data_IF_250894659979
#
_entry.id   IF_250894659979
#
_cell.length_a   1.000
_cell.length_b   1.000
_cell.length_c   1.000
_cell.angle_alpha   90.00
_cell.angle_beta   90.00
_cell.angle_gamma   90.00
#
_symmetry.space_group_name_H-M   'P 1'
#
loop_
_entity.id
_entity.type
_entity.pdbx_description
1 polymer ?
#
# COMPACT_ATOMS: atom_id res chain seq x y z
N UNK A 1 -80.74 65.37 31.63
CA UNK A 1 -80.14 64.44 30.81
C UNK A 1 -80.71 63.40 31.89
N UNK A 2 -81.65 62.51 32.01
CA UNK A 2 -81.64 61.09 32.74
C UNK A 2 -80.66 60.44 33.04
N UNK A 3 -80.49 60.21 34.75
CA UNK A 3 -79.14 59.39 35.59
C UNK A 3 -78.87 58.16 34.32
N UNK A 4 -79.38 57.40 34.03
CA UNK A 4 -80.06 56.09 33.50
C UNK A 4 -78.89 56.37 31.76
N UNK A 5 -79.23 57.33 31.15
CA UNK A 5 -78.70 57.67 29.75
C UNK A 5 -76.64 57.97 30.28
N UNK A 6 -76.79 58.57 30.96
CA UNK A 6 -75.17 58.86 31.51
C UNK A 6 -74.44 57.80 31.93
N UNK A 7 -75.23 56.37 32.68
CA UNK A 7 -74.85 55.72 32.96
C UNK A 7 -74.37 54.84 31.95
N UNK A 8 -75.00 54.76 31.02
CA UNK A 8 -75.02 53.77 29.49
C UNK A 8 -73.71 54.34 28.75
N UNK A 9 -73.77 56.32 28.87
CA UNK A 9 -72.31 56.26 28.09
C UNK A 9 -71.36 56.21 28.91
N UNK A 10 -71.13 55.95 30.07
CA UNK A 10 -70.40 55.94 31.07
C UNK A 10 -69.24 54.20 30.76
N UNK A 11 -70.62 53.50 30.27
CA UNK A 11 -69.87 51.96 30.34
C UNK A 11 -69.63 51.97 29.02
N UNK A 12 -70.30 52.15 28.09
CA UNK A 12 -69.64 52.29 26.52
C UNK A 12 -68.28 52.82 26.02
N UNK A 13 -68.10 53.98 26.84
CA UNK A 13 -66.36 54.74 27.17
C UNK A 13 -65.61 53.39 27.53
N UNK A 14 -65.47 53.12 28.87
CA UNK A 14 -65.11 52.15 29.81
C UNK A 14 -64.81 50.98 28.44
N UNK A 15 -65.60 50.65 27.97
CA UNK A 15 -65.49 48.96 27.03
C UNK A 15 -64.91 49.35 26.29
N UNK A 16 -65.12 50.72 25.34
CA UNK A 16 -64.25 51.18 24.77
C UNK A 16 -63.32 51.77 24.68
N UNK A 17 -62.51 51.81 25.93
CA UNK A 17 -61.24 52.29 26.41
C UNK A 17 -60.47 50.56 26.84
N UNK A 18 -60.88 49.61 27.38
CA UNK A 18 -60.50 48.45 28.14
C UNK A 18 -60.30 48.09 26.55
N UNK A 19 -60.88 48.24 24.90
CA UNK A 19 -60.95 47.41 23.94
C UNK A 19 -59.71 48.31 23.02
N UNK A 20 -59.49 49.70 23.34
CA UNK A 20 -57.96 50.24 22.79
C UNK A 20 -57.44 50.42 23.46
N UNK A 21 -57.22 50.00 24.93
CA UNK A 21 -56.38 49.69 25.81
C UNK A 21 -55.22 48.07 25.33
N UNK A 22 -56.46 47.34 24.88
CA UNK A 22 -56.01 45.72 24.75
C UNK A 22 -55.27 45.65 23.06
N UNK A 23 -56.13 46.89 22.36
CA UNK A 23 -55.19 46.93 20.86
C UNK A 23 -54.05 47.44 20.57
N UNK A 24 -53.80 48.84 21.54
CA UNK A 24 -52.65 49.41 21.71
C UNK A 24 -51.48 48.55 22.25
N UNK A 25 -51.96 47.54 23.03
CA UNK A 25 -50.89 46.91 24.10
C UNK A 25 -51.09 45.34 23.46
N UNK A 26 -51.33 45.17 22.43
CA UNK A 26 -51.34 44.29 21.09
C UNK A 26 -50.21 45.55 19.89
N UNK A 27 -50.44 45.90 19.44
CA UNK A 27 -49.51 46.52 18.78
C UNK A 27 -48.75 47.87 18.94
N UNK A 28 -48.57 48.10 20.45
CA UNK A 28 -47.72 48.67 20.88
C UNK A 28 -46.07 48.43 21.52
N UNK A 29 -45.21 48.00 20.38
CA UNK A 29 -43.89 48.58 20.45
C UNK A 29 -43.37 47.51 21.71
N UNK A 30 -42.98 45.99 21.71
CA UNK A 30 -42.04 45.34 22.02
C UNK A 30 -41.00 45.08 20.96
N UNK A 31 -40.12 45.90 21.18
CA UNK A 31 -38.66 45.39 20.34
C UNK A 31 -38.02 44.23 20.68
N UNK A 32 -38.61 42.60 20.89
CA UNK A 32 -37.80 42.08 20.89
C UNK A 32 -37.37 41.76 19.77
N UNK A 33 -35.76 42.35 19.56
CA UNK A 33 -34.87 41.52 18.79
C UNK A 33 -34.59 40.50 19.47
N UNK A 34 -36.03 39.40 18.59
CA UNK A 34 -35.73 37.82 18.46
C UNK A 34 -34.61 37.66 17.77
N UNK A 35 -33.25 37.10 18.22
CA UNK A 35 -32.51 37.49 17.72
C UNK A 35 -32.75 36.52 15.94
N UNK A 36 -32.65 36.99 14.90
CA UNK A 36 -32.44 36.11 13.65
C UNK A 36 -31.99 35.03 13.44
N UNK A 37 -32.76 33.86 14.10
CA UNK A 37 -32.04 32.51 13.79
C UNK A 37 -30.93 32.30 12.72
N UNK A 38 -29.77 31.56 13.07
CA UNK A 38 -29.05 31.93 11.85
C UNK A 38 -29.25 30.43 11.47
N UNK A 39 -30.22 30.38 10.42
CA UNK A 39 -30.36 29.42 9.15
C UNK A 39 -29.20 28.92 8.46
N UNK A 40 -28.48 27.84 9.12
CA UNK A 40 -27.11 28.12 7.55
C UNK A 40 -27.64 26.97 7.17
N UNK A 41 -27.07 27.70 5.70
CA UNK A 41 -27.52 26.39 4.29
C UNK A 41 -25.88 26.08 4.19
N UNK A 42 -25.88 24.75 3.85
CA UNK A 42 -24.65 23.85 3.99
C UNK A 42 -24.73 24.10 2.05
N UNK A 43 -23.48 24.56 1.84
CA UNK A 43 -22.84 24.82 0.17
C UNK A 43 -22.03 23.82 -0.11
N UNK A 44 -21.47 23.19 -1.04
CA UNK A 44 -20.49 22.36 -1.22
C UNK A 44 -19.17 23.16 -1.16
N UNK A 45 -18.10 22.03 -0.58
CA UNK A 45 -16.46 22.81 -0.50
C UNK A 45 -15.60 21.55 -0.75
N UNK A 46 -15.24 22.08 -1.54
CA UNK A 46 -13.79 21.13 -1.71
C UNK A 46 -12.54 21.39 -0.43
N UNK A 47 -12.05 20.18 0.31
CA UNK A 47 -11.45 19.64 1.41
C UNK A 47 -10.12 20.29 0.40
N UNK A 48 -9.09 20.79 0.59
CA UNK A 48 -7.79 21.09 -0.07
C UNK A 48 -6.82 21.55 1.12
N UNK A 49 -6.58 20.72 1.78
CA UNK A 49 -5.24 20.81 3.16
C UNK A 49 -4.41 21.51 2.83
N UNK A 50 -3.28 22.21 3.18
CA UNK A 50 -2.09 22.61 2.48
C UNK A 50 -1.28 21.76 3.49
N UNK A 51 -1.32 20.71 3.83
CA UNK A 51 -0.35 19.99 4.23
C UNK A 51 0.92 19.44 3.65
N UNK A 52 2.09 19.81 3.67
CA UNK A 52 3.09 18.69 2.79
C UNK A 52 2.75 16.95 3.70
N UNK A 53 2.84 16.41 2.71
CA UNK A 53 2.20 14.84 3.01
C UNK A 53 3.48 14.30 3.86
N UNK A 54 4.70 14.46 3.21
CA UNK A 54 6.19 13.89 2.93
C UNK A 54 6.74 14.80 4.65
N UNK A 55 6.52 15.71 4.40
CA UNK A 55 7.24 16.34 5.67
C UNK A 55 6.08 16.13 6.74
N UNK A 56 4.89 16.06 6.57
CA UNK A 56 3.98 15.67 7.70
C UNK A 56 4.44 13.91 8.25
N UNK A 57 4.60 13.06 7.37
CA UNK A 57 5.03 11.85 7.49
C UNK A 57 6.48 11.68 8.55
N UNK A 58 7.44 12.84 8.01
CA UNK A 58 8.88 12.46 8.99
C UNK A 58 8.61 13.30 10.69
N UNK A 59 8.19 13.94 10.28
CA UNK A 59 7.71 14.66 11.57
C UNK A 59 6.74 13.82 12.96
N UNK A 60 5.70 13.00 12.19
CA UNK A 60 4.94 11.83 12.83
C UNK A 60 6.04 11.17 13.11
N UNK A 61 6.77 10.27 12.15
CA UNK A 61 7.36 8.95 12.57
C UNK A 61 8.53 9.53 13.66
N UNK A 62 9.00 11.01 13.83
CA UNK A 62 9.65 11.45 14.72
C UNK A 62 9.51 12.50 15.66
N UNK A 63 8.42 12.13 16.12
CA UNK A 63 7.71 13.35 17.41
C UNK A 63 8.44 14.12 18.24
N UNK A 64 9.17 13.22 18.86
CA UNK A 64 9.84 14.32 19.60
C UNK A 64 10.85 15.02 19.19
N UNK A 65 11.87 14.53 18.25
CA UNK A 65 12.65 14.69 17.04
C UNK A 65 12.34 16.32 17.04
N UNK A 66 11.18 16.00 16.26
CA UNK A 66 10.31 17.15 16.09
C UNK A 66 8.98 17.67 16.34
N UNK A 67 9.43 18.07 18.04
CA UNK A 67 8.32 18.79 18.60
C UNK A 67 7.35 19.83 18.56
N UNK A 68 8.04 20.61 17.55
CA UNK A 68 7.80 22.45 17.13
C UNK A 68 7.16 21.97 16.08
N UNK A 69 7.76 21.40 15.08
CA UNK A 69 7.11 21.02 13.79
C UNK A 69 6.02 19.63 14.00
N UNK A 70 5.44 19.23 14.49
CA UNK A 70 4.71 18.47 15.07
C UNK A 70 3.71 19.31 15.69
N UNK A 71 3.79 20.49 16.84
CA UNK A 71 2.56 21.41 17.36
C UNK A 71 2.05 21.89 15.95
N UNK A 72 3.17 22.89 15.22
CA UNK A 72 2.73 23.40 13.75
C UNK A 72 2.04 22.52 12.73
N UNK A 73 2.41 21.19 12.49
CA UNK A 73 1.37 20.09 11.86
C UNK A 73 0.12 20.13 12.29
N UNK A 74 -0.32 19.98 13.89
CA UNK A 74 -1.44 19.68 14.40
C UNK A 74 -2.38 21.28 14.40
N UNK A 75 -1.35 22.36 14.47
CA UNK A 75 -2.25 24.13 14.31
C UNK A 75 -2.82 24.23 12.86
N UNK A 76 -2.12 23.68 11.71
CA UNK A 76 -2.02 23.44 10.07
C UNK A 76 -3.54 22.80 10.08
N UNK A 77 -3.48 21.73 10.44
CA UNK A 77 -3.94 20.42 9.86
C UNK A 77 -5.60 20.75 11.21
N UNK A 78 -5.61 21.09 12.06
CA UNK A 78 -7.20 21.62 12.92
C UNK A 78 -7.78 22.50 12.19
N UNK A 79 -7.33 23.90 11.68
CA UNK A 79 -7.05 25.19 10.99
C UNK A 79 -7.92 25.02 9.92
N UNK A 80 -7.26 23.77 8.99
CA UNK A 80 -7.80 23.42 7.61
C UNK A 80 -9.12 22.68 8.02
N UNK A 81 -9.39 21.65 8.83
CA UNK A 81 -10.36 21.30 8.97
C UNK A 81 -11.95 22.18 9.37
N UNK A 82 -11.37 23.28 10.37
CA UNK A 82 -12.38 24.07 10.84
C UNK A 82 -13.19 25.31 9.67
N UNK A 83 -11.71 25.77 9.08
CA UNK A 83 -12.14 26.14 7.74
C UNK A 83 -13.25 25.60 6.55
N UNK A 84 -13.03 24.49 6.29
CA UNK A 84 -13.73 23.77 5.55
C UNK A 84 -15.12 23.37 6.30
N UNK A 85 -15.30 23.26 7.30
CA UNK A 85 -16.44 23.68 7.88
C UNK A 85 -17.14 24.64 8.08
N UNK A 86 -16.66 25.34 8.20
CA UNK A 86 -16.57 27.01 8.28
C UNK A 86 -17.91 26.91 6.62
N UNK A 87 -16.75 26.92 6.00
CA UNK A 87 -17.03 27.25 4.33
C UNK A 87 -17.90 26.32 3.94
N UNK A 88 -18.17 25.06 4.27
CA UNK A 88 -19.77 24.17 4.39
C UNK A 88 -20.42 24.53 4.42
N UNK A 89 -20.31 25.13 5.92
CA UNK A 89 -21.74 26.19 6.54
C UNK A 89 -21.92 27.16 5.69
N UNK A 90 -21.42 27.52 5.02
CA UNK A 90 -21.51 29.31 4.05
C UNK A 90 -21.38 30.28 5.10
N UNK A 91 -20.72 30.27 6.09
CA UNK A 91 -20.55 31.37 7.15
C UNK A 91 -20.16 32.65 6.77
N UNK A 92 -20.64 33.64 6.74
CA UNK A 92 -20.10 35.19 6.67
C UNK A 92 -18.56 35.09 6.56
N UNK A 93 -17.85 35.56 5.52
CA UNK A 93 -16.54 35.99 5.93
C UNK A 93 -15.95 36.64 7.32
N UNK A 94 -16.92 37.22 7.52
CA UNK A 94 -17.04 38.11 9.50
C UNK A 94 -16.50 37.01 10.16
N UNK A 95 -17.20 36.05 10.36
CA UNK A 95 -17.56 34.83 11.37
C UNK A 95 -15.95 34.11 10.53
N UNK A 96 -15.77 33.57 9.47
CA UNK A 96 -14.95 33.23 8.74
C UNK A 96 -13.11 33.47 9.46
N UNK A 97 -13.08 34.70 9.59
CA UNK A 97 -11.69 35.54 9.75
C UNK A 97 -11.61 35.28 11.62
N UNK A 98 -12.69 35.03 12.42
CA UNK A 98 -12.77 34.68 13.54
C UNK A 98 -12.45 33.10 13.92
N UNK A 99 -12.70 32.10 13.18
CA UNK A 99 -12.25 31.20 13.09
C UNK A 99 -10.94 30.59 13.69
N UNK A 100 -9.68 31.06 13.22
CA UNK A 100 -8.29 31.21 13.63
C UNK A 100 -8.06 31.91 15.27
N UNK A 101 -8.80 32.89 15.42
CA UNK A 101 -8.34 33.78 16.68
C UNK A 101 -8.89 32.99 17.85
N UNK A 102 -10.66 31.89 17.25
CA UNK A 102 -11.24 31.28 18.30
C UNK A 102 -10.33 30.49 18.68
N UNK A 103 -9.99 29.53 17.49
CA UNK A 103 -8.94 28.15 17.83
C UNK A 103 -7.72 28.50 18.11
N UNK A 104 -7.01 29.11 18.44
CA UNK A 104 -5.70 29.87 18.80
C UNK A 104 -5.95 29.77 20.58
N UNK A 105 -7.26 30.20 20.97
CA UNK A 105 -7.59 29.96 22.32
C UNK A 105 -7.45 28.63 22.85
N UNK A 106 -7.78 27.59 21.58
CA UNK A 106 -8.17 26.10 22.50
C UNK A 106 -6.41 25.09 21.86
N UNK A 107 -5.48 26.03 20.74
CA UNK A 107 -4.51 25.19 20.72
C UNK A 107 -3.29 24.57 21.66
N UNK A 108 -3.38 25.69 22.66
CA UNK A 108 -2.09 25.07 23.65
C UNK A 108 -2.47 23.92 24.22
N UNK A 109 -3.81 23.60 24.66
CA UNK A 109 -4.22 22.37 25.43
C UNK A 109 -4.43 21.39 24.60
N UNK A 110 -4.77 21.15 23.34
CA UNK A 110 -5.39 20.38 22.21
C UNK A 110 -3.67 20.10 21.82
N UNK A 111 -2.97 20.76 21.50
CA UNK A 111 -1.47 20.30 20.79
C UNK A 111 -0.80 19.19 21.77
N UNK A 112 -1.07 19.56 23.77
CA UNK A 112 -0.90 18.67 24.51
C UNK A 112 -0.78 17.39 24.40
N UNK A 113 -2.53 17.54 24.22
CA UNK A 113 -3.68 16.08 24.02
C UNK A 113 -3.23 15.17 23.31
N UNK A 114 -3.25 16.01 21.83
CA UNK A 114 -2.47 15.45 20.48
C UNK A 114 -1.15 14.62 20.71
N UNK A 115 -0.39 15.50 21.37
CA UNK A 115 1.10 14.93 21.45
C UNK A 115 1.08 13.62 22.61
N UNK A 116 0.41 14.24 23.57
CA UNK A 116 0.54 12.99 25.03
C UNK A 116 -0.04 11.61 24.10
N UNK A 117 -1.23 11.50 23.55
CA UNK A 117 -1.69 10.10 23.27
C UNK A 117 -1.58 9.49 21.89
N UNK A 118 -0.94 10.33 20.93
CA UNK A 118 -0.13 9.82 20.15
C UNK A 118 1.00 9.15 20.20
N UNK A 119 2.48 9.82 21.22
CA UNK A 119 3.28 9.32 21.76
C UNK A 119 3.18 7.88 22.61
N UNK A 120 1.84 7.60 23.47
CA UNK A 120 1.62 6.97 24.67
C UNK A 120 1.13 5.77 23.09
N UNK A 121 0.20 5.67 22.63
CA UNK A 121 -0.51 5.02 21.43
C UNK A 121 1.42 4.73 20.54
N UNK A 122 2.08 5.35 20.22
CA UNK A 122 3.30 5.21 19.88
C UNK A 122 4.42 4.05 20.01
N UNK A 123 4.30 4.42 21.63
CA UNK A 123 5.11 3.59 22.36
C UNK A 123 5.09 1.86 22.82
N UNK A 124 3.64 1.57 22.74
CA UNK A 124 2.73 0.37 22.83
C UNK A 124 2.86 0.32 21.53
N UNK A 125 2.77 0.59 20.41
CA UNK A 125 2.79 -0.10 18.96
C UNK A 125 3.61 -0.67 18.56
N UNK A 126 5.02 -0.03 19.19
CA UNK A 126 6.35 -0.32 18.76
C UNK A 126 6.80 -1.50 18.80
N UNK A 127 6.37 -2.08 19.72
CA UNK A 127 6.66 -3.59 20.19
C UNK A 127 6.15 -4.38 19.61
N UNK A 128 5.11 -4.51 18.64
CA UNK A 128 4.42 -5.43 17.82
C UNK A 128 5.20 -5.88 16.73
N UNK A 129 5.25 -4.84 15.56
CA UNK A 129 5.61 -4.92 14.13
C UNK A 129 6.88 -4.92 14.18
N UNK A 130 8.06 -4.93 14.95
CA UNK A 130 9.34 -4.68 14.54
C UNK A 130 10.46 -5.84 13.88
N UNK A 131 9.58 -7.00 13.86
CA UNK A 131 9.86 -8.27 13.41
C UNK A 131 10.76 -8.32 12.35
N UNK A 132 10.17 -8.03 10.99
CA UNK A 132 10.33 -8.30 9.97
C UNK A 132 10.59 -7.07 8.32
N UNK A 133 9.54 -5.52 9.11
CA UNK A 133 9.95 -4.50 8.14
C UNK A 133 9.26 -3.02 9.17
N UNK A 134 10.59 -2.04 8.79
CA UNK A 134 10.31 -0.44 9.29
C UNK A 134 8.77 0.17 8.50
N UNK A 135 7.47 -0.59 9.35
CA UNK A 135 6.25 0.43 8.76
C UNK A 135 5.98 1.47 10.09
N UNK A 136 7.09 2.66 10.22
CA UNK A 136 7.15 3.72 10.96
C UNK A 136 6.15 4.53 10.46
N UNK A 137 5.89 4.80 9.06
CA UNK A 137 4.85 5.87 8.62
C UNK A 137 3.82 5.64 8.66
N UNK A 138 3.16 4.25 8.04
CA UNK A 138 2.50 3.46 8.54
C UNK A 138 1.46 3.44 9.48
N UNK A 139 2.36 3.06 10.56
CA UNK A 139 1.67 2.71 11.89
C UNK A 139 1.70 4.66 12.52
N UNK A 140 2.52 5.58 12.09
CA UNK A 140 2.23 6.98 12.23
C UNK A 140 0.85 7.57 12.02
N UNK A 141 0.88 7.27 10.69
CA UNK A 141 -0.89 7.85 10.54
C UNK A 141 -2.38 6.85 10.68
N UNK A 142 -2.06 5.74 11.16
CA UNK A 142 -2.88 4.55 11.89
C UNK A 142 -3.22 5.88 13.38
N UNK A 143 -2.17 6.39 14.01
CA UNK A 143 -2.29 6.90 15.35
C UNK A 143 -2.49 8.11 14.87
N UNK A 144 -2.15 8.57 13.95
CA UNK A 144 -3.03 9.88 13.67
C UNK A 144 -4.19 10.02 13.69
N UNK A 145 -4.57 9.00 12.92
CA UNK A 145 -6.28 8.96 12.63
C UNK A 145 -6.98 8.83 13.69
N UNK A 146 -6.15 7.89 14.97
CA UNK A 146 -6.70 7.47 16.40
C UNK A 146 -7.22 8.92 17.17
N UNK A 147 -5.96 9.68 17.19
CA UNK A 147 -6.02 10.48 17.75
C UNK A 147 -7.01 11.57 17.56
N UNK A 148 -6.73 11.70 16.11
CA UNK A 148 -7.45 12.94 15.57
C UNK A 148 -9.04 12.76 15.32
N UNK A 149 -9.25 11.26 15.22
CA UNK A 149 -10.87 10.78 15.28
C UNK A 149 -11.37 10.93 16.67
N UNK A 150 -10.76 11.36 18.12
CA UNK A 150 -11.38 11.74 18.95
C UNK A 150 -11.22 12.95 19.58
N UNK A 151 -10.73 13.86 18.85
CA UNK A 151 -10.22 15.15 19.38
C UNK A 151 -11.56 15.81 18.15
N UNK A 152 -11.37 15.54 16.82
CA UNK A 152 -11.88 16.74 15.89
C UNK A 152 -13.59 17.20 16.21
N UNK A 153 -14.40 16.37 16.83
CA UNK A 153 -15.78 16.88 17.29
C UNK A 153 -15.69 17.44 17.94
N UNK A 154 -14.62 17.34 19.14
CA UNK A 154 -14.87 17.85 20.76
C UNK A 154 -14.15 19.63 19.80
N UNK A 155 -13.46 19.71 18.96
CA UNK A 155 -12.57 20.65 18.08
C UNK A 155 -13.85 21.64 17.57
N UNK A 156 -14.44 20.77 16.54
CA UNK A 156 -15.25 21.68 15.58
C UNK A 156 -16.54 22.37 16.66
N UNK A 157 -17.03 21.74 17.14
CA UNK A 157 -17.80 22.35 18.31
C UNK A 157 -17.88 23.28 19.41
N UNK A 158 -16.50 23.07 19.85
CA UNK A 158 -16.42 24.31 20.89
C UNK A 158 -15.63 25.83 19.90
N UNK A 159 -15.32 25.35 19.01
CA UNK A 159 -14.86 26.83 18.10
C UNK A 159 -16.34 27.04 17.22
N UNK A 160 -16.94 26.57 16.51
CA UNK A 160 -18.06 26.41 16.20
C UNK A 160 -19.65 27.06 16.91
N UNK A 161 -19.31 26.58 17.85
CA UNK A 161 -20.86 27.21 19.00
C UNK A 161 -20.01 28.54 19.56
N UNK A 162 -18.80 29.13 19.37
CA UNK A 162 -18.86 30.09 20.33
C UNK A 162 -18.89 31.34 19.47
N UNK A 163 -18.49 30.96 17.83
CA UNK A 163 -19.02 31.90 16.52
C UNK A 163 -20.63 32.09 15.88
N UNK A 164 -21.11 30.57 16.64
CA UNK A 164 -22.84 30.77 16.10
C UNK A 164 -23.09 30.81 17.26
N UNK A 165 -24.09 32.53 17.60
CA UNK A 165 -25.15 32.44 18.29
C UNK A 165 -26.41 31.28 18.01
N UNK A 166 -25.83 30.11 19.28
CA UNK A 166 -27.26 29.26 19.48
C UNK A 166 -28.01 29.41 20.77
N UNK A 167 -29.22 29.41 20.69
CA UNK A 167 -30.07 29.62 21.32
C UNK A 167 -30.61 28.51 21.96
N UNK A 168 -30.27 28.09 23.18
CA UNK A 168 -30.34 26.75 23.72
C UNK A 168 -29.79 25.90 23.33
N UNK A 169 -28.17 26.33 22.91
CA UNK A 169 -27.11 25.47 22.45
C UNK A 169 -27.20 24.63 21.15
N UNK A 170 -28.24 24.88 20.44
CA UNK A 170 -29.34 24.16 19.38
C UNK A 170 -28.85 25.17 17.99
N UNK A 171 -28.58 24.32 16.89
CA UNK A 171 -27.74 25.11 15.74
C UNK A 171 -29.31 24.91 14.79
N UNK A 172 -30.45 25.53 14.72
CA UNK A 172 -31.03 24.93 13.13
C UNK A 172 -30.40 25.07 12.11
N UNK A 173 -30.38 23.82 11.64
CA UNK A 173 -30.01 23.79 10.00
C UNK A 173 -31.00 23.37 9.49
N UNK A 174 -31.03 24.09 7.90
CA UNK A 174 -32.41 23.38 6.60
C UNK A 174 -31.15 22.91 5.68
N UNK A 175 -31.94 21.66 5.08
CA UNK A 175 -31.05 20.96 3.99
C UNK A 175 -31.55 19.87 4.00
N UNK A 176 -31.60 19.18 2.53
CA UNK A 176 -31.23 17.50 2.38
C UNK A 176 -30.12 17.17 3.06
N UNK A 177 -29.99 16.15 3.45
CA UNK A 177 -28.84 15.27 3.98
C UNK A 177 -27.87 16.03 4.94
N UNK A 178 -28.18 16.83 5.83
CA UNK A 178 -27.83 17.56 6.46
C UNK A 178 -26.77 16.88 7.36
N UNK A 179 -25.34 16.71 7.63
CA UNK A 179 -24.15 16.62 8.09
C UNK A 179 -23.90 17.17 9.28
N UNK A 180 -23.47 16.75 10.06
CA UNK A 180 -23.45 17.85 11.47
C UNK A 180 -21.86 18.59 11.62
N UNK A 181 -22.12 19.80 11.68
CA UNK A 181 -20.89 20.21 11.68
C UNK A 181 -19.18 19.18 11.77
N UNK A 182 -19.68 18.49 13.25
CA UNK A 182 -18.76 17.46 13.10
C UNK A 182 -18.36 16.28 11.94
N UNK A 183 -19.76 15.69 11.65
CA UNK A 183 -19.93 14.47 10.26
C UNK A 183 -19.33 15.75 9.17
N UNK A 184 -19.78 16.84 8.78
CA UNK A 184 -18.95 17.04 8.00
C UNK A 184 -17.33 17.04 8.04
N UNK A 185 -16.38 17.63 9.20
CA UNK A 185 -15.32 17.61 9.65
C UNK A 185 -14.43 15.87 9.56
N UNK A 186 -15.51 15.22 9.50
CA UNK A 186 -14.55 13.68 9.90
C UNK A 186 -14.65 12.79 8.17
N UNK A 187 -15.85 13.02 7.45
CA UNK A 187 -16.57 12.36 6.60
C UNK A 187 -15.60 13.15 5.27
N UNK A 188 -15.92 14.54 5.14
CA UNK A 188 -15.69 15.27 3.70
C UNK A 188 -13.95 16.07 4.01
N UNK A 189 -13.48 15.61 5.36
CA UNK A 189 -12.22 16.06 5.66
C UNK A 189 -11.34 15.35 6.11
N UNK A 190 -11.49 14.83 6.80
CA UNK A 190 -10.23 14.27 8.18
C UNK A 190 -9.86 12.71 7.20
N UNK A 191 -11.15 11.86 6.73
CA UNK A 191 -11.05 10.71 6.36
C UNK A 191 -9.80 10.81 5.11
N UNK A 192 -10.51 11.43 4.04
CA UNK A 192 -10.06 11.89 2.56
C UNK A 192 -8.71 11.90 3.06
N UNK A 193 -7.88 12.75 4.05
CA UNK A 193 -6.60 13.40 4.55
C UNK A 193 -6.23 12.23 4.64
N UNK A 194 -6.56 10.99 5.70
CA UNK A 194 -5.72 10.38 5.90
C UNK A 194 -5.65 9.23 5.38
N UNK A 195 -6.24 8.63 4.35
CA UNK A 195 -6.72 8.02 2.71
C UNK A 195 -5.26 8.25 2.42
N UNK A 196 -4.98 9.49 1.93
CA UNK A 196 -3.78 10.00 1.15
C UNK A 196 -2.52 9.86 1.39
N UNK A 197 -2.66 10.65 3.39
CA UNK A 197 -1.47 10.45 3.82
C UNK A 197 -1.24 8.85 4.21
N UNK A 198 -2.20 8.11 4.02
CA UNK A 198 -1.88 6.66 4.56
C UNK A 198 -1.16 5.55 3.12
N UNK A 199 -1.48 6.22 1.60
CA UNK A 199 -0.83 6.36 0.47
C UNK A 199 0.47 6.57 0.28
N UNK A 200 0.42 7.77 1.12
CA UNK A 200 1.99 8.22 0.94
C UNK A 200 2.97 7.87 1.96
N UNK A 201 2.54 7.12 3.41
CA UNK A 201 3.45 6.25 4.05
C UNK A 201 3.59 4.98 3.46
N UNK A 202 2.56 4.03 2.80
CA UNK A 202 2.82 3.06 2.00
C UNK A 202 3.91 2.83 1.13
N UNK A 203 4.33 3.89 0.08
CA UNK A 203 5.13 4.28 -0.56
C UNK A 203 6.23 4.43 0.26
N UNK A 204 6.25 5.52 1.26
CA UNK A 204 7.78 5.71 2.18
C UNK A 204 8.17 4.59 2.90
N UNK A 205 7.58 3.82 3.30
CA UNK A 205 7.59 2.88 4.20
C UNK A 205 8.31 1.90 3.31
N UNK A 206 7.60 1.42 2.20
CA UNK A 206 7.95 0.28 0.91
C UNK A 206 9.60 0.77 0.57
N UNK A 207 9.51 2.29 0.19
CA UNK A 207 10.94 2.38 -0.25
C UNK A 207 11.85 2.58 0.27
N UNK A 208 12.19 2.68 1.74
CA UNK A 208 12.95 2.57 2.84
C UNK A 208 13.43 0.87 3.01
N UNK A 209 12.66 0.04 2.77
CA UNK A 209 12.69 -1.28 2.56
C UNK A 209 13.15 -1.77 1.75
N UNK A 210 12.87 -1.22 0.74
CA UNK A 210 13.33 -1.52 -1.22
C UNK A 210 14.40 -2.52 -0.90
N UNK A 211 16.00 -2.14 -0.32
CA UNK A 211 16.70 -2.06 -0.45
C UNK A 211 17.11 -3.41 0.07
N UNK A 212 16.67 -3.75 1.53
CA UNK A 212 16.50 -4.80 2.15
C UNK A 212 16.17 -6.26 1.50
N UNK A 213 14.99 -5.29 0.94
CA UNK A 213 13.91 -6.63 0.80
C UNK A 213 14.59 -7.47 -1.29
N UNK A 214 15.64 -6.02 -1.84
CA UNK A 214 16.06 -6.79 -2.70
C UNK A 214 16.82 -7.56 -2.60
N UNK A 215 18.06 -7.46 -1.65
CA UNK A 215 19.28 -8.11 -1.30
C UNK A 215 18.78 -9.63 -0.72
N UNK A 216 17.67 -9.53 0.15
CA UNK A 216 16.86 -10.91 0.47
C UNK A 216 16.72 -12.01 -0.85
N UNK A 217 15.81 -11.28 -1.24
CA UNK A 217 15.25 -12.14 -2.59
C UNK A 217 15.64 -12.10 -3.26
N UNK A 218 16.99 -11.56 -3.92
CA UNK A 218 18.42 -12.36 -4.47
C UNK A 218 18.54 -13.20 -4.03
N UNK A 219 19.43 -13.30 -2.78
CA UNK A 219 19.62 -14.60 -1.89
C UNK A 219 18.94 -15.38 -2.00
N UNK A 220 18.02 -15.31 -1.64
CA UNK A 220 16.87 -16.75 -0.84
C UNK A 220 16.15 -17.16 -2.73
N UNK A 221 16.40 -16.13 -3.94
CA UNK A 221 15.97 -17.02 -5.09
C UNK A 221 17.33 -17.39 -5.70
N UNK A 222 18.60 -17.08 -5.52
CA UNK A 222 19.53 -17.57 -6.07
C UNK A 222 19.85 -19.50 -5.27
N UNK A 223 19.47 -19.65 -4.39
CA UNK A 223 19.74 -20.69 -3.64
C UNK A 223 18.26 -22.15 -3.60
N UNK A 224 17.41 -21.00 -3.67
CA UNK A 224 15.87 -22.03 -3.24
C UNK A 224 15.14 -21.90 -4.89
N UNK A 225 15.54 -21.35 -5.97
CA UNK A 225 14.77 -20.76 -7.01
C UNK A 225 15.88 -21.98 -7.95
N UNK A 226 16.47 -22.21 -7.83
CA UNK A 226 17.48 -23.46 -8.41
C UNK A 226 16.77 -24.87 -9.40
N UNK A 227 16.27 -25.18 -9.39
CA UNK A 227 15.88 -26.34 -10.01
C UNK A 227 17.02 -27.18 -10.73
N UNK A 228 17.10 -28.55 -9.68
CA UNK A 228 18.22 -29.27 -10.04
C UNK A 228 17.50 -30.84 -10.54
N UNK A 229 17.76 -30.73 -11.86
CA UNK A 229 17.17 -32.41 -12.14
C UNK A 229 18.25 -33.15 -13.29
N UNK A 230 18.18 -34.59 -12.04
CA UNK A 230 19.16 -35.99 -12.22
C UNK A 230 18.63 -36.81 -13.18
N UNK A 231 19.38 -36.66 -14.43
CA UNK A 231 18.58 -37.68 -15.26
C UNK A 231 19.78 -38.60 -15.43
N UNK A 232 19.56 -40.12 -15.95
CA UNK A 232 20.22 -41.14 -15.66
C UNK A 232 19.99 -41.93 -17.48
N UNK A 233 20.89 -41.52 -18.56
CA UNK A 233 20.86 -42.32 -20.08
C UNK A 233 21.73 -43.52 -19.98
N UNK A 234 21.78 -44.03 -20.85
CA UNK A 234 22.82 -45.54 -21.19
C UNK A 234 22.60 -46.01 -22.85
N UNK A 235 23.68 -45.87 -23.11
CA UNK A 235 24.19 -46.37 -24.29
C UNK A 235 24.71 -47.77 -24.70
N UNK A 236 23.84 -48.50 -25.23
CA UNK A 236 24.38 -50.22 -26.18
C UNK A 236 25.05 -50.01 -27.10
N UNK A 237 26.32 -50.18 -27.27
CA UNK A 237 27.29 -50.37 -28.68
C UNK A 237 27.63 -51.78 -29.18
N UNK A 238 27.55 -52.53 -29.89
CA UNK A 238 28.13 -53.49 -30.47
C UNK A 238 29.24 -52.94 -31.64
N UNK A 239 30.06 -53.19 -30.94
CA UNK A 239 31.90 -53.10 -32.20
C UNK A 239 31.87 -54.16 -33.16
N UNK A 240 32.17 -54.54 -33.86
CA UNK A 240 32.60 -55.88 -34.65
C UNK A 240 33.99 -55.66 -35.89
N UNK A 241 34.98 -56.37 -35.15
CA UNK A 241 36.20 -56.40 -36.22
C UNK A 241 36.19 -57.39 -37.07
N UNK A 242 36.33 -56.99 -38.58
CA UNK A 242 36.26 -57.34 -39.76
C UNK A 242 37.33 -57.72 -40.11
N UNK A 243 38.10 -59.13 -40.71
CA UNK A 243 39.28 -59.26 -41.74
C UNK A 243 38.85 -59.69 -42.69
N UNK A 244 39.07 -59.09 -43.41
CA UNK A 244 38.69 -60.16 -45.40
C UNK A 244 37.20 -60.18 -45.10
N UNK A 245 36.22 -58.93 -44.77
CA UNK A 245 35.20 -59.21 -44.78
C UNK A 245 34.15 -60.22 -43.88
N UNK A 246 34.61 -60.79 -43.35
CA UNK A 246 34.21 -61.61 -41.76
C UNK A 246 34.38 -61.06 -41.03
N UNK A 247 33.58 -61.27 -39.61
CA UNK A 247 32.82 -60.82 -38.84
C UNK A 247 34.15 -61.94 -37.81
N UNK A 248 35.06 -61.42 -36.86
CA UNK A 248 35.99 -62.23 -36.22
C UNK A 248 36.12 -61.84 -34.90
N UNK A 249 35.65 -60.98 -34.30
CA UNK A 249 35.45 -60.33 -32.72
C UNK A 249 34.10 -59.30 -32.66
N UNK A 250 33.84 -59.64 -31.54
CA UNK A 250 32.41 -58.29 -31.37
C UNK A 250 33.24 -57.97 -29.15
N UNK A 251 32.85 -56.68 -29.89
CA UNK A 251 33.17 -55.65 -28.31
C UNK A 251 31.94 -55.45 -27.61
N UNK A 252 30.88 -55.82 -26.92
CA UNK A 252 29.95 -55.29 -26.36
C UNK A 252 30.08 -54.13 -25.19
N UNK A 253 29.74 -52.62 -25.58
CA UNK A 253 29.94 -51.52 -24.73
C UNK A 253 29.03 -50.83 -24.56
N UNK A 254 28.42 -51.11 -22.96
CA UNK A 254 27.34 -50.66 -22.32
C UNK A 254 27.79 -49.19 -21.09
N UNK A 255 27.78 -47.73 -21.82
CA UNK A 255 28.30 -46.84 -21.30
C UNK A 255 26.69 -45.94 -20.84
N UNK A 256 26.96 -45.59 -19.77
CA UNK A 256 25.76 -44.81 -19.27
C UNK A 256 26.29 -43.14 -18.41
N UNK A 257 25.60 -42.26 -18.36
CA UNK A 257 26.20 -41.38 -18.28
C UNK A 257 24.40 -40.42 -16.88
N UNK A 258 25.29 -39.76 -16.03
CA UNK A 258 24.42 -39.03 -15.02
C UNK A 258 24.52 -37.41 -15.61
N UNK A 259 23.28 -36.84 -15.48
CA UNK A 259 23.36 -35.89 -15.92
C UNK A 259 22.64 -34.62 -15.07
N UNK A 260 23.32 -33.87 -14.24
CA UNK A 260 23.00 -32.90 -13.45
C UNK A 260 22.81 -31.82 -13.87
N UNK A 261 21.48 -31.15 -14.09
CA UNK A 261 21.25 -29.84 -14.98
C UNK A 261 20.59 -29.14 -13.96
N UNK A 262 21.32 -27.48 -13.48
CA UNK A 262 20.51 -26.54 -12.49
C UNK A 262 19.90 -25.69 -13.34
N UNK A 263 18.59 -25.56 -13.35
CA UNK A 263 17.73 -24.34 -14.07
C UNK A 263 17.48 -23.35 -12.94
N UNK A 264 17.66 -22.05 -12.95
CA UNK A 264 17.36 -20.74 -12.07
C UNK A 264 17.53 -19.01 -12.88
N UNK A 265 17.75 -18.38 -12.09
CA UNK A 265 17.75 -17.07 -12.36
C UNK A 265 18.77 -16.40 -12.26
N UNK A 266 19.02 -15.50 -13.22
CA UNK A 266 20.43 -14.45 -13.14
C UNK A 266 19.95 -13.41 -13.09
N UNK A 267 20.00 -13.40 -11.70
CA UNK A 267 19.39 -11.63 -10.81
C UNK A 267 20.74 -10.59 -11.10
N UNK A 268 21.96 -11.15 -11.45
CA UNK A 268 23.02 -9.80 -11.72
C UNK A 268 22.57 -9.49 -13.19
N UNK A 269 21.85 -10.38 -13.88
CA UNK A 269 21.44 -9.34 -15.35
C UNK A 269 20.65 -8.31 -15.42
N UNK A 270 19.25 -8.99 -14.56
CA UNK A 270 17.95 -8.00 -14.13
C UNK A 270 17.38 -8.85 -13.16
N UNK A 271 17.05 -7.66 -11.72
CA UNK A 271 15.91 -8.09 -10.70
C UNK A 271 15.54 -6.89 -10.77
N UNK A 272 14.26 -6.47 -10.53
CA UNK A 272 13.18 -5.18 -10.67
C UNK A 272 11.90 -5.49 -9.54
N UNK A 273 12.14 -4.45 -8.35
CA UNK A 273 11.57 -5.13 -7.43
C UNK A 273 10.29 -3.68 -7.50
N UNK A 274 9.20 -3.04 -7.73
CA UNK A 274 8.67 -1.86 -7.55
C UNK A 274 7.33 -1.94 -7.50
N UNK A 275 6.86 -0.85 -6.55
CA UNK A 275 5.29 -0.53 -6.00
C UNK A 275 4.79 0.02 -6.97
N UNK A 276 3.37 -0.15 -7.18
CA UNK A 276 2.71 0.53 -8.09
C UNK A 276 1.25 0.64 -7.42
N UNK A 277 1.07 2.08 -7.05
CA UNK A 277 0.38 2.58 -6.12
C UNK A 277 -1.17 2.86 -6.97
N UNK A 278 -1.36 2.70 -8.16
CA UNK A 278 -2.28 2.83 -8.97
C UNK A 278 -3.31 1.90 -9.03
N UNK A 279 -2.78 0.79 -9.26
CA UNK A 279 -2.88 -0.34 -9.35
C UNK A 279 -3.10 -1.61 -7.91
N UNK A 280 -2.25 -0.48 -6.95
CA UNK A 280 -2.10 -1.10 -5.51
C UNK A 280 -1.65 -2.82 -5.68
N UNK A 281 -0.23 -2.92 -6.46
CA UNK A 281 0.39 -4.45 -6.90
C UNK A 281 2.20 -4.09 -6.62
N UNK A 282 2.23 -5.04 -5.56
CA UNK A 282 4.29 -5.08 -5.83
C UNK A 282 4.26 -6.00 -7.13
N UNK A 283 5.26 -5.17 -8.18
CA UNK A 283 5.91 -6.05 -9.53
C UNK A 283 6.81 -6.52 -9.01
N UNK A 284 7.39 -7.92 -8.80
CA UNK A 284 8.84 -8.53 -8.97
C UNK A 284 8.80 -9.13 -10.54
N UNK A 285 9.89 -8.17 -11.00
CA UNK A 285 10.27 -8.64 -12.43
C UNK A 285 11.79 -9.30 -11.93
N UNK A 286 11.70 -11.22 -12.47
CA UNK A 286 12.91 -12.02 -12.52
C UNK A 286 13.21 -11.84 -13.75
N UNK A 287 14.30 -12.55 -14.53
CA UNK A 287 14.79 -12.92 -15.67
C UNK A 287 14.33 -14.29 -16.12
N UNK A 288 13.96 -14.13 -17.56
CA UNK A 288 13.84 -15.37 -17.57
C UNK A 288 14.61 -16.95 -17.46
N UNK A 289 14.20 -17.79 -17.11
CA UNK A 289 15.27 -19.17 -16.04
C UNK A 289 16.15 -19.47 -17.40
N UNK A 290 17.22 -19.59 -17.23
CA UNK A 290 18.38 -20.37 -17.71
C UNK A 290 19.05 -21.00 -17.19
N UNK A 291 19.70 -21.77 -17.97
CA UNK A 291 20.43 -22.83 -17.42
C UNK A 291 22.22 -22.17 -17.06
N UNK A 292 22.47 -22.57 -15.35
CA UNK A 292 23.30 -21.77 -14.95
C UNK A 292 24.17 -23.03 -14.83
N UNK A 293 24.08 -24.08 -14.66
CA UNK A 293 25.34 -25.18 -14.83
C UNK A 293 24.25 -26.74 -15.71
N UNK A 294 25.34 -27.37 -16.37
CA UNK A 294 25.44 -28.76 -16.91
C UNK A 294 26.47 -29.24 -17.17
N UNK A 295 26.32 -30.72 -15.52
CA UNK A 295 27.37 -31.51 -15.22
C UNK A 295 27.00 -33.08 -16.40
N UNK A 296 28.01 -33.68 -16.66
CA UNK A 296 27.56 -35.09 -17.09
C UNK A 296 28.68 -35.73 -16.68
N UNK A 297 28.43 -36.72 -15.94
CA UNK A 297 29.44 -37.75 -15.47
C UNK A 297 29.33 -39.13 -16.18
N UNK A 298 30.05 -39.18 -16.92
CA UNK A 298 29.94 -40.50 -17.29
C UNK A 298 30.72 -41.94 -16.88
N UNK A 299 29.67 -42.91 -16.81
CA UNK A 299 30.24 -44.22 -16.12
C UNK A 299 30.30 -45.70 -17.06
N UNK A 300 31.00 -46.10 -16.74
CA UNK A 300 31.38 -47.50 -18.29
C UNK A 300 30.60 -48.39 -16.85
N UNK A 301 29.25 -48.92 -17.92
CA UNK A 301 28.60 -50.02 -17.07
C UNK A 301 28.99 -51.66 -17.09
N UNK A 302 29.77 -51.65 -18.71
CA UNK A 302 30.01 -53.17 -18.82
C UNK A 302 30.98 -53.11 -20.35
N UNK A 303 32.09 -53.85 -20.28
CA UNK A 303 32.96 -53.69 -20.94
C UNK A 303 33.24 -54.85 -21.05
N UNK A 304 32.74 -55.46 -22.53
CA UNK A 304 33.35 -57.12 -23.49
C UNK A 304 34.10 -56.98 -24.10
N UNK A 305 35.46 -56.80 -23.53
CA UNK A 305 36.20 -56.75 -24.40
C UNK A 305 36.49 -57.54 -25.66
N UNK A 306 36.48 -57.85 -26.70
CA UNK A 306 36.52 -58.90 -27.72
C UNK A 306 38.69 -59.22 -28.13
N UNK A 307 38.53 -60.64 -27.87
CA UNK A 307 40.69 -60.80 -27.63
C UNK A 307 41.41 -60.03 -28.66
N UNK A 308 40.97 -59.13 -29.88
CA UNK A 308 41.94 -58.85 -30.68
C UNK A 308 41.46 -57.26 -30.94
N UNK A 309 40.97 -56.93 -29.81
CA UNK A 309 41.29 -55.12 -29.99
C UNK A 309 41.00 -54.10 -29.01
N UNK A 310 42.12 -53.28 -28.96
CA UNK A 310 42.30 -52.33 -28.31
C UNK A 310 41.51 -51.12 -28.14
N UNK A 311 40.89 -51.13 -27.07
CA UNK A 311 39.32 -49.63 -27.42
C UNK A 311 40.28 -48.64 -27.32
N UNK A 312 39.97 -47.81 -28.26
CA UNK A 312 40.40 -46.24 -28.67
C UNK A 312 39.74 -45.49 -27.82
N UNK A 313 40.03 -44.38 -26.93
CA UNK A 313 39.44 -43.15 -26.30
C UNK A 313 38.81 -42.29 -27.23
N UNK A 314 39.02 -42.57 -28.30
CA UNK A 314 38.11 -42.02 -29.80
C UNK A 314 36.67 -42.59 -29.47
N UNK A 315 36.56 -43.57 -29.71
CA UNK A 315 34.83 -44.09 -29.57
C UNK A 315 33.87 -44.19 -28.40
N UNK A 316 34.87 -43.68 -27.09
CA UNK A 316 33.92 -43.61 -25.77
C UNK A 316 34.01 -41.73 -25.86
N UNK A 317 34.39 -41.46 -25.97
CA UNK A 317 34.35 -39.76 -26.45
C UNK A 317 33.21 -39.38 -27.62
N UNK A 318 33.27 -40.14 -28.93
CA UNK A 318 32.28 -39.69 -29.45
C UNK A 318 30.70 -40.28 -28.54
N UNK A 319 31.07 -41.26 -27.58
CA UNK A 319 29.18 -41.63 -27.21
C UNK A 319 29.19 -41.15 -26.08
N UNK A 320 30.29 -40.21 -25.50
CA UNK A 320 30.02 -39.27 -24.44
C UNK A 320 29.13 -37.74 -24.99
N UNK A 321 30.07 -37.30 -25.67
CA UNK A 321 29.44 -36.21 -26.57
C UNK A 321 27.59 -36.42 -26.93
N UNK A 322 27.12 -37.49 -27.77
CA UNK A 322 26.28 -38.11 -28.20
C UNK A 322 25.13 -37.66 -26.69
N UNK A 323 25.66 -38.35 -25.43
CA UNK A 323 24.68 -38.56 -24.63
C UNK A 323 25.03 -36.90 -24.05
N UNK A 324 26.03 -36.14 -24.25
CA UNK A 324 25.57 -34.63 -23.85
C UNK A 324 24.43 -34.27 -24.47
N UNK A 325 24.58 -34.34 -25.71
CA UNK A 325 23.61 -33.30 -26.54
C UNK A 325 22.50 -34.27 -26.69
N UNK A 326 22.17 -35.22 -26.00
CA UNK A 326 20.54 -35.88 -25.99
C UNK A 326 20.32 -35.05 -24.68
N UNK A 327 21.40 -35.03 -23.48
CA UNK A 327 20.61 -34.48 -22.45
C UNK A 327 20.53 -32.89 -22.43
N UNK A 328 21.09 -31.87 -23.21
CA UNK A 328 20.79 -30.49 -23.24
C UNK A 328 19.57 -30.46 -23.94
N UNK A 329 19.25 -31.46 -25.03
CA UNK A 329 18.26 -31.67 -25.98
C UNK A 329 16.93 -31.46 -25.50
N UNK A 330 17.34 -32.59 -24.16
CA UNK A 330 15.57 -33.02 -23.43
C UNK A 330 15.63 -32.01 -22.37
N UNK A 331 16.38 -31.43 -21.85
CA UNK A 331 16.40 -30.11 -20.97
C UNK A 331 15.78 -29.23 -21.56
N UNK A 332 16.02 -28.74 -23.00
CA UNK A 332 15.08 -27.54 -23.66
C UNK A 332 14.18 -28.07 -24.34
N UNK A 333 13.45 -29.16 -24.61
CA UNK A 333 11.96 -29.82 -24.45
C UNK A 333 11.48 -29.98 -23.12
N UNK A 334 11.91 -30.18 -21.91
CA UNK A 334 11.22 -30.27 -21.10
C UNK A 334 10.21 -28.86 -20.37
N UNK A 335 9.66 -29.39 -19.60
CA UNK A 335 8.90 -28.25 -18.54
C UNK A 335 9.62 -27.97 -17.80
N UNK A 336 10.86 -27.82 -18.03
CA UNK A 336 11.73 -27.23 -16.61
C UNK A 336 11.83 -25.88 -16.21
N UNK A 337 11.95 -25.06 -17.62
CA UNK A 337 11.72 -23.48 -17.54
C UNK A 337 10.35 -23.32 -16.74
N UNK A 338 9.04 -23.53 -17.21
CA UNK A 338 8.22 -22.90 -16.49
C UNK A 338 7.71 -23.71 -15.09
N UNK A 339 8.32 -24.91 -14.70
CA UNK A 339 8.52 -24.92 -13.06
C UNK A 339 9.46 -24.43 -12.62
N UNK A 340 10.68 -24.00 -13.16
CA UNK A 340 11.10 -22.87 -12.42
C UNK A 340 10.73 -22.05 -12.33
N UNK A 341 9.76 -21.17 -12.94
CA UNK A 341 8.86 -19.96 -12.87
C UNK A 341 7.80 -19.82 -11.60
N UNK A 342 7.39 -21.23 -11.55
CA UNK A 342 6.01 -21.39 -10.89
C UNK A 342 6.81 -21.39 -8.95
N UNK A 343 7.94 -21.97 -9.21
CA UNK A 343 8.37 -22.30 -8.16
C UNK A 343 9.10 -21.00 -7.27
N UNK A 344 9.64 -20.68 -8.40
CA UNK A 344 9.95 -19.07 -7.97
C UNK A 344 8.73 -17.91 -7.49
N UNK A 345 7.55 -18.05 -8.01
CA UNK A 345 6.21 -17.20 -8.05
C UNK A 345 6.00 -18.01 -6.46
N UNK A 346 5.80 -19.16 -5.96
CA UNK A 346 5.47 -19.57 -5.11
C UNK A 346 6.67 -18.86 -4.07
N UNK A 347 7.75 -19.06 -3.82
CA UNK A 347 9.06 -18.27 -3.60
C UNK A 347 8.79 -16.78 -3.16
N UNK A 348 8.16 -16.15 -3.95
CA UNK A 348 8.01 -14.74 -3.87
C UNK A 348 6.88 -14.40 -3.31
N UNK A 349 6.06 -15.18 -3.11
CA UNK A 349 4.21 -15.10 -2.63
C UNK A 349 4.93 -15.34 -1.37
N UNK A 350 5.96 -16.42 -0.83
CA UNK A 350 6.23 -16.30 0.34
C UNK A 350 6.82 -15.66 0.90
N UNK A 351 7.86 -15.14 0.53
CA UNK A 351 8.53 -13.97 0.96
C UNK A 351 8.21 -12.80 1.13
N UNK A 352 7.42 -11.90 0.11
CA UNK A 352 6.78 -10.90 0.15
C UNK A 352 5.25 -10.92 0.87
N UNK A 353 4.46 -11.88 0.58
CA UNK A 353 2.94 -11.73 1.35
C UNK A 353 2.76 -11.61 2.74
N UNK A 354 3.70 -11.74 3.49
CA UNK A 354 3.67 -10.78 4.91
C UNK A 354 3.87 -9.54 4.94
N UNK A 355 5.03 -8.98 3.88
CA UNK A 355 4.90 -7.50 3.41
C UNK A 355 3.58 -6.99 3.07
N UNK A 356 3.01 -7.44 2.03
CA UNK A 356 1.73 -6.95 1.33
C UNK A 356 0.76 -6.61 2.93
N UNK A 357 0.46 -7.96 3.60
CA UNK A 357 -0.39 -8.12 4.66
C UNK A 357 0.02 -6.35 5.62
N UNK A 358 0.73 -5.77 5.70
CA UNK A 358 1.69 -5.21 6.45
C UNK A 358 1.56 -3.44 5.85
N UNK A 359 1.00 -3.61 4.42
CA UNK A 359 0.63 -2.43 4.21
C UNK A 359 -0.75 -1.72 4.35
N UNK A 360 -1.70 -2.61 5.03
CA UNK A 360 -2.92 -2.05 5.30
C UNK A 360 -3.96 -2.04 4.30
N UNK A 361 -3.44 -2.03 2.88
CA UNK A 361 -3.96 -2.49 2.00
C UNK A 361 -4.37 -3.76 1.30
N UNK A 362 -5.20 -3.87 0.14
CA UNK A 362 -4.87 -4.72 -0.54
C UNK A 362 -4.26 -5.05 -1.31
N UNK A 363 -2.60 -4.63 -1.21
CA UNK A 363 -1.56 -4.81 -2.23
C UNK A 363 -1.63 -6.41 -2.69
N UNK A 364 -1.29 -6.34 -4.30
CA UNK A 364 -1.29 -7.90 -4.64
C UNK A 364 0.31 -8.05 -4.95
N UNK A 365 0.94 -9.30 -4.86
CA UNK A 365 1.73 -9.74 -5.52
C UNK A 365 1.73 -9.79 -7.08
N UNK A 366 2.53 -9.27 -7.83
CA UNK A 366 2.93 -9.80 -9.47
C UNK A 366 4.36 -10.13 -9.93
N UNK A 367 4.37 -11.18 -10.09
CA UNK A 367 5.84 -11.87 -10.74
C UNK A 367 5.34 -11.77 -12.15
N UNK A 368 6.50 -11.41 -12.43
CA UNK A 368 6.55 -10.96 -14.06
C UNK A 368 8.12 -11.95 -14.76
N UNK A 369 7.99 -12.12 -15.49
CA UNK A 369 9.69 -12.76 -15.81
C UNK A 369 9.66 -12.13 -17.22
N UNK A 370 11.05 -11.64 -17.51
CA UNK A 370 11.45 -10.65 -18.57
C UNK A 370 12.83 -11.67 -19.47
N UNK A 371 12.41 -11.32 -20.79
CA UNK A 371 13.51 -11.69 -21.41
C UNK A 371 14.70 -10.82 -21.40
N UNK A 372 15.93 -11.21 -20.53
CA UNK A 372 16.99 -9.90 -20.92
C UNK A 372 17.96 -9.94 -22.17
N UNK A 373 17.88 -10.72 -23.19
CA UNK A 373 18.63 -10.95 -23.99
C UNK A 373 17.27 -11.56 -25.30
N UNK A 374 16.94 -10.45 -25.94
CA UNK A 374 15.86 -10.39 -27.31
C UNK A 374 17.19 -11.48 -28.46
N UNK A 375 18.49 -11.13 -28.48
CA UNK A 375 19.06 -11.73 -29.52
C UNK A 375 20.10 -12.79 -29.48
N UNK A 376 20.16 -13.12 -27.91
CA UNK A 376 19.73 -15.04 -28.39
C UNK A 376 19.06 -15.31 -28.85
N UNK A 377 19.01 -15.65 -30.05
CA UNK A 377 19.04 -16.09 -31.10
C UNK A 377 20.17 -17.09 -30.61
N UNK A 378 19.98 -17.98 -30.07
CA UNK A 378 21.48 -18.93 -29.53
C UNK A 378 22.40 -19.50 -31.10
N UNK A 379 23.07 -18.60 -31.75
CA UNK A 379 23.53 -18.83 -32.58
C UNK A 379 25.39 -20.06 -31.82
N UNK A 380 24.93 -21.40 -31.79
CA UNK A 380 26.11 -21.80 -30.89
C UNK A 380 27.03 -22.41 -32.48
N UNK A 381 27.67 -21.24 -32.48
CA UNK A 381 28.91 -21.44 -33.23
C UNK A 381 30.00 -22.73 -32.00
N UNK A 382 29.62 -23.96 -32.41
CA UNK A 382 31.06 -24.67 -32.45
C UNK A 382 31.41 -24.21 -31.59
N UNK A 383 31.82 -24.21 -30.05
CA UNK A 383 33.17 -24.29 -29.16
C UNK A 383 33.08 -26.76 -29.28
N UNK A 384 33.03 -26.42 -30.19
CA UNK A 384 33.35 -28.25 -30.48
C UNK A 384 34.89 -28.46 -30.53
N UNK A 385 35.93 -27.19 -30.56
CA UNK A 385 37.25 -28.10 -30.44
C UNK A 385 38.06 -27.38 -29.00
N UNK A 386 38.08 -27.90 -28.36
CA UNK A 386 39.35 -28.34 -27.57
C UNK A 386 39.20 -29.50 -26.73
#
# INVERSE_FOLDING_TARGET
MSMGRILVYVTIISVALVFLYNYLSKNGGGYTRVPQEVQVRYVPSDFNPTIDEENALAVLSNPYRYNREFNDLIYNFNLSLLYHVANRMNLPDSLKSQVRVEYEKHHPYIRRLYFNDFVQLKDTSSVLYEQWYNNESTNAVTLLKEVASKYTCFLVNHVLTSLIKTDEGRIYVSGRDVDTPCGVAMVEALQPMIARMEQRAAIADFSRSKGFLEERIERVTAELATMEVRDKKGLNKQLQTKLFGMNISSTEVEVSAISVLKVGFDLQKYFDLRLDTKSNTVVVTLPEPQILSHEVYPKVDKLEIGWLRELENSDLNSNFNLLRKEFRREALESDIFDKAKNQATELMETLIGPFLVALKRDFKLQVRFKNVNPDSGFDFKDDLEN
#
